data_IF_536940959333
#
_entry.id   IF_536940959333
#
_cell.length_a   1.000
_cell.length_b   1.000
_cell.length_c   1.000
_cell.angle_alpha   90.00
_cell.angle_beta   90.00
_cell.angle_gamma   90.00
#
_symmetry.space_group_name_H-M   'P 1'
#
loop_
_entity.id
_entity.type
_entity.pdbx_description
1 polymer ?
#
# COMPACT_ATOMS: atom_id res chain seq x y z
N UNK A 1 21.22 -22.29 -4.89
CA UNK A 1 22.09 -22.95 -5.91
C UNK A 1 23.43 -22.32 -5.82
N UNK A 2 23.55 -21.52 -6.47
CA UNK A 2 25.14 -20.45 -6.62
C UNK A 2 25.57 -20.65 -5.66
N UNK A 3 25.31 -19.70 -4.48
CA UNK A 3 25.67 -19.86 -3.28
C UNK A 3 26.45 -21.09 -2.65
N UNK A 4 25.69 -22.23 -2.52
CA UNK A 4 25.67 -23.51 -2.10
C UNK A 4 26.64 -24.32 -2.85
N UNK A 5 27.41 -24.11 -4.12
CA UNK A 5 28.06 -24.54 -4.70
C UNK A 5 29.27 -23.73 -4.73
N UNK A 6 29.52 -22.93 -3.97
CA UNK A 6 30.48 -21.74 -3.70
C UNK A 6 30.94 -21.51 -2.27
N UNK A 7 29.93 -22.50 -1.76
CA UNK A 7 30.89 -23.08 -0.31
C UNK A 7 29.71 -22.14 1.03
N UNK A 8 28.94 -21.89 0.69
CA UNK A 8 27.98 -21.01 1.65
C UNK A 8 27.02 -22.36 2.41
N UNK A 9 27.37 -22.52 3.84
CA UNK A 9 25.74 -22.86 4.43
C UNK A 9 24.26 -22.09 4.07
N UNK A 10 24.12 -22.32 3.13
CA UNK A 10 22.61 -21.32 2.88
C UNK A 10 21.63 -21.63 3.86
N UNK A 11 20.81 -20.33 4.07
CA UNK A 11 19.98 -20.67 4.91
C UNK A 11 18.44 -19.51 3.58
N UNK A 12 17.64 -20.35 3.31
CA UNK A 12 16.58 -19.58 2.49
C UNK A 12 15.35 -19.23 3.69
N UNK A 13 15.72 -17.96 2.99
CA UNK A 13 14.24 -16.68 4.01
C UNK A 13 13.12 -16.64 3.33
N UNK A 14 11.97 -16.40 3.06
CA UNK A 14 10.76 -16.74 2.87
C UNK A 14 9.86 -15.73 4.12
N UNK A 15 9.80 -14.26 3.70
CA UNK A 15 9.27 -13.10 4.64
C UNK A 15 7.45 -13.03 3.97
N UNK A 16 6.99 -14.12 4.08
CA UNK A 16 5.53 -13.67 4.30
C UNK A 16 4.49 -12.81 4.47
N UNK A 17 3.85 -11.93 3.52
CA UNK A 17 3.40 -10.86 3.86
C UNK A 17 1.83 -11.16 3.73
N UNK A 18 1.62 -11.89 3.26
CA UNK A 18 0.07 -12.72 3.32
C UNK A 18 -0.19 -12.57 2.08
N UNK A 19 0.54 -13.32 1.34
CA UNK A 19 0.37 -13.44 -0.39
C UNK A 19 0.63 -14.91 -0.82
N UNK A 20 1.06 -15.55 0.54
CA UNK A 20 1.04 -17.51 0.09
C UNK A 20 -0.15 -18.17 0.76
N UNK A 21 -0.43 -19.01 0.10
CA UNK A 21 -0.50 -19.98 0.55
C UNK A 21 -0.03 -21.45 1.34
N UNK A 22 -0.80 -21.98 2.60
CA UNK A 22 0.02 -23.00 2.97
C UNK A 22 0.80 -23.99 1.59
N UNK A 23 0.37 -24.47 0.28
CA UNK A 23 0.54 -25.21 -0.16
C UNK A 23 1.82 -24.59 -0.83
N UNK A 24 1.90 -23.21 -1.39
CA UNK A 24 2.87 -22.42 -1.91
C UNK A 24 4.05 -22.26 -0.74
N UNK A 25 3.92 -22.53 0.30
CA UNK A 25 4.85 -21.86 1.29
C UNK A 25 5.40 -23.24 1.27
N UNK A 26 4.80 -24.63 1.10
CA UNK A 26 5.41 -26.07 1.68
C UNK A 26 6.43 -26.10 0.00
N UNK A 27 5.60 -25.73 -1.31
CA UNK A 27 6.85 -25.62 -1.86
C UNK A 27 7.95 -24.77 -2.28
N UNK A 28 7.63 -23.71 -1.75
CA UNK A 28 9.03 -23.05 -1.48
C UNK A 28 9.82 -23.56 -0.68
N UNK A 29 9.40 -24.31 0.22
CA UNK A 29 10.60 -25.11 1.02
C UNK A 29 10.77 -26.45 0.44
N UNK A 30 10.64 -26.91 -0.30
CA UNK A 30 10.84 -27.61 -1.00
C UNK A 30 11.80 -27.68 -2.56
N UNK A 31 11.55 -26.75 -2.52
CA UNK A 31 12.62 -25.90 -3.39
C UNK A 31 13.91 -25.79 -3.39
N UNK A 32 13.51 -24.34 -1.79
CA UNK A 32 14.65 -24.22 -1.48
C UNK A 32 16.16 -25.16 -0.95
N UNK A 33 15.70 -26.75 -0.27
CA UNK A 33 15.93 -27.63 -0.17
C UNK A 33 16.84 -28.41 -1.86
N UNK A 34 15.67 -28.28 -2.85
CA UNK A 34 16.28 -28.90 -3.82
C UNK A 34 16.96 -27.66 -4.76
N UNK A 35 17.40 -27.22 -4.43
CA UNK A 35 18.50 -25.50 -4.73
C UNK A 35 19.12 -25.66 -3.71
N UNK A 36 19.72 -26.58 -2.80
CA UNK A 36 20.58 -26.81 -1.83
C UNK A 36 20.87 -25.76 -1.05
N UNK A 37 19.96 -25.48 -0.14
CA UNK A 37 19.93 -24.64 0.66
C UNK A 37 20.25 -25.65 2.25
N UNK A 38 20.66 -25.73 3.31
CA UNK A 38 20.91 -26.08 4.41
C UNK A 38 19.88 -26.18 5.22
N UNK A 39 19.07 -24.99 5.30
CA UNK A 39 17.82 -24.53 6.38
C UNK A 39 16.75 -23.95 5.05
N UNK A 40 15.46 -24.04 5.46
CA UNK A 40 14.73 -23.05 5.17
C UNK A 40 13.57 -22.18 6.30
N UNK A 41 13.13 -21.39 6.20
CA UNK A 41 12.13 -20.40 7.38
C UNK A 41 11.26 -19.41 6.57
N UNK A 42 10.17 -19.71 7.17
CA UNK A 42 8.77 -18.74 6.68
C UNK A 42 8.82 -18.13 7.73
N UNK A 43 9.19 -16.57 7.30
CA UNK A 43 9.01 -15.43 8.63
C UNK A 43 7.49 -14.47 8.08
N UNK A 44 6.69 -14.84 9.28
CA UNK A 44 5.26 -14.00 9.09
C UNK A 44 5.52 -12.87 9.66
N UNK A 45 5.45 -11.79 8.62
CA UNK A 45 4.96 -10.50 9.00
C UNK A 45 4.11 -9.98 8.66
N UNK A 46 2.80 -10.34 8.84
CA UNK A 46 1.47 -10.42 8.15
C UNK A 46 0.79 -9.16 9.20
N UNK A 47 0.88 -9.64 10.40
CA UNK A 47 0.62 -8.66 11.51
C UNK A 47 1.51 -7.64 12.15
N UNK A 48 2.67 -7.75 11.94
CA UNK A 48 3.46 -6.90 12.10
C UNK A 48 3.39 -5.78 11.05
N UNK A 49 3.40 -5.98 9.57
CA UNK A 49 3.71 -5.48 8.52
C UNK A 49 2.00 -3.94 8.44
N UNK A 50 0.87 -4.92 9.36
CA UNK A 50 -0.47 -4.32 9.25
C UNK A 50 0.00 -3.10 10.76
N UNK A 51 0.37 -3.74 11.75
CA UNK A 51 0.81 -2.87 13.14
C UNK A 51 1.83 -1.48 12.52
N UNK A 52 2.75 -1.79 12.10
CA UNK A 52 3.24 -0.64 11.74
C UNK A 52 3.53 -0.05 10.16
N UNK A 53 2.47 -0.09 9.47
CA UNK A 53 2.54 0.39 8.04
C UNK A 53 0.61 0.28 7.60
N UNK A 54 0.25 -0.46 7.50
CA UNK A 54 -0.92 -0.95 6.89
C UNK A 54 -2.05 0.53 7.75
N UNK A 55 -1.90 0.35 8.83
CA UNK A 55 -3.02 1.02 10.09
C UNK A 55 -2.33 2.44 9.64
N UNK A 56 -1.55 2.98 9.50
CA UNK A 56 -0.89 4.62 9.00
C UNK A 56 -1.77 5.03 7.78
N UNK A 57 -1.09 3.41 6.84
CA UNK A 57 -1.63 3.95 5.33
C UNK A 57 -3.14 3.73 5.63
N UNK A 58 -4.41 3.54 6.05
CA UNK A 58 -5.43 3.08 6.57
C UNK A 58 -5.82 4.99 7.02
N UNK A 59 -4.96 5.02 7.85
CA UNK A 59 -5.22 6.52 8.62
C UNK A 59 -4.85 7.49 8.00
N UNK A 60 -4.12 7.63 7.23
CA UNK A 60 -3.29 8.72 6.17
C UNK A 60 -4.27 8.42 4.57
N UNK A 61 -5.74 7.52 4.51
CA UNK A 61 -6.14 7.11 3.38
C UNK A 61 -4.84 7.12 1.94
N UNK A 62 -3.47 6.57 2.40
CA UNK A 62 -2.31 6.74 1.68
C UNK A 62 -2.89 6.05 0.20
N UNK A 63 -2.61 7.23 -0.78
CA UNK A 63 -2.51 6.50 -2.09
C UNK A 63 -1.64 7.32 -3.00
N UNK A 64 -0.26 6.85 -3.91
CA UNK A 64 0.50 7.25 -4.97
C UNK A 64 -0.10 7.63 -5.83
N UNK A 65 -0.03 8.97 -6.42
CA UNK A 65 -1.09 9.21 -7.06
C UNK A 65 -1.98 9.21 -7.54
N UNK A 66 -3.18 9.48 -6.25
CA UNK A 66 -4.47 9.04 -5.85
C UNK A 66 -5.49 8.02 -6.86
N UNK A 67 -4.50 6.62 -6.82
CA UNK A 67 -4.71 5.17 -7.37
C UNK A 67 -4.40 4.03 -6.84
N UNK A 68 -2.64 4.39 -6.67
CA UNK A 68 -1.74 3.14 -6.31
C UNK A 68 -1.84 2.96 -4.63
N UNK A 69 -2.06 1.70 -4.22
CA UNK A 69 -2.19 1.70 -2.33
C UNK A 69 -0.73 1.09 -2.05
N UNK A 70 0.23 0.98 -2.85
CA UNK A 70 1.67 1.15 -2.17
C UNK A 70 1.95 -0.38 -2.04
N UNK A 71 1.08 -0.97 -2.48
CA UNK A 71 1.41 -2.76 -1.86
C UNK A 71 2.47 -2.92 -1.73
N UNK A 72 3.32 -2.97 -3.16
CA UNK A 72 4.64 -4.32 -3.19
C UNK A 72 5.77 -2.64 -2.40
N UNK A 73 5.43 -1.59 -2.25
CA UNK A 73 6.83 -0.86 -1.59
C UNK A 73 7.12 -1.25 -0.33
N UNK A 74 5.42 -1.22 0.45
CA UNK A 74 5.22 -1.41 1.41
C UNK A 74 6.11 -2.69 2.08
N UNK A 75 5.42 -3.61 1.49
CA UNK A 75 5.63 -4.60 1.74
C UNK A 75 7.51 -5.14 1.92
N UNK A 76 8.09 -4.77 0.69
CA UNK A 76 9.67 -4.95 0.62
C UNK A 76 10.51 -4.46 1.82
N UNK A 77 9.96 -3.50 2.66
CA UNK A 77 10.43 -2.64 3.75
C UNK A 77 10.06 -4.03 4.76
N UNK A 78 8.90 -4.81 4.87
CA UNK A 78 8.90 -5.65 6.50
C UNK A 78 9.37 -6.96 6.02
N UNK A 79 9.58 -7.30 4.82
CA UNK A 79 10.71 -8.28 4.57
C UNK A 79 12.03 -8.02 4.53
N UNK A 80 12.29 -7.54 4.18
CA UNK A 80 13.71 -6.69 4.10
C UNK A 80 14.47 -6.43 5.98
N UNK A 81 13.17 -6.00 7.07
CA UNK A 81 13.43 -5.74 8.28
C UNK A 81 13.41 -7.27 8.72
N UNK A 82 12.48 -8.16 8.26
CA UNK A 82 12.42 -9.31 8.67
C UNK A 82 13.78 -10.32 8.25
N UNK A 83 14.14 -10.02 7.01
CA UNK A 83 15.41 -11.21 6.81
C UNK A 83 16.43 -10.49 7.46
N UNK A 84 17.17 -9.02 7.61
CA UNK A 84 17.82 -8.60 8.20
C UNK A 84 17.79 -9.03 10.26
N UNK A 85 16.84 -8.90 10.62
CA UNK A 85 16.73 -9.34 12.07
C UNK A 85 17.25 -10.92 12.17
N UNK A 86 16.56 -11.91 11.21
CA UNK A 86 16.99 -13.28 10.73
C UNK A 86 18.45 -13.51 10.85
N UNK A 87 18.93 -12.46 9.89
CA UNK A 87 20.06 -12.84 9.48
C UNK A 87 21.24 -12.28 10.99
N UNK A 88 20.92 -11.45 11.78
CA UNK A 88 21.44 -11.00 12.82
C UNK A 88 21.41 -11.90 13.88
N UNK A 89 20.27 -12.65 13.95
CA UNK A 89 19.89 -13.64 15.11
C UNK A 89 20.90 -15.23 14.97
N UNK A 90 20.63 -15.34 13.32
CA UNK A 90 21.63 -16.53 12.86
C UNK A 90 23.20 -16.09 13.04
N UNK A 91 23.85 -15.28 13.23
CA UNK A 91 25.50 -14.63 13.06
C UNK A 91 25.48 -14.97 11.67
N UNK A 92 25.13 -14.67 10.74
CA UNK A 92 24.98 -14.78 8.86
C UNK A 92 26.29 -13.75 8.29
N UNK A 93 26.73 -14.22 7.67
CA UNK A 93 28.09 -13.54 7.57
C UNK A 93 27.63 -12.52 6.28
N UNK A 94 26.29 -13.09 5.38
CA UNK A 94 26.36 -12.60 4.48
C UNK A 94 24.52 -12.57 4.23
N UNK A 95 24.19 -11.35 3.89
CA UNK A 95 22.82 -11.63 3.03
C UNK A 95 22.75 -11.47 1.51
N UNK A 96 21.83 -12.62 0.62
CA UNK A 96 21.67 -12.68 -0.38
C UNK A 96 20.35 -12.30 -1.02
N UNK A 97 20.26 -11.33 -2.41
CA UNK A 97 18.70 -11.43 -3.27
C UNK A 97 19.24 -11.53 -4.64
N UNK A 98 18.08 -11.69 -5.09
CA UNK A 98 17.99 -11.69 -6.68
C UNK A 98 17.22 -10.56 -7.44
N UNK A 99 17.21 -9.23 -6.90
CA UNK A 99 16.87 -8.29 -7.10
C UNK A 99 18.03 -7.73 -8.33
N UNK A 100 17.50 -7.21 -9.96
CA UNK A 100 17.84 -6.71 -10.74
C UNK A 100 18.41 -5.16 -10.44
N UNK A 101 19.23 -4.64 -11.34
CA UNK A 101 19.69 -3.17 -11.26
C UNK A 101 18.46 -2.49 -12.04
N UNK A 102 17.33 -2.71 -12.27
CA UNK A 102 16.20 -1.82 -13.43
C UNK A 102 15.45 -1.69 -12.59
N UNK A 103 15.25 -2.53 -11.45
CA UNK A 103 13.74 -1.99 -10.14
C UNK A 103 14.56 -0.98 -9.04
N UNK A 104 13.00 -0.92 -8.16
CA UNK A 104 13.05 -0.59 -6.71
C UNK A 104 13.52 -1.58 -5.68
N UNK A 105 13.22 -2.54 -6.43
CA UNK A 105 13.71 -3.36 -4.87
C UNK A 105 15.07 -3.50 -4.74
N UNK A 106 16.03 -3.70 -5.40
CA UNK A 106 17.20 -3.70 -4.91
C UNK A 106 17.75 -2.43 -3.84
N UNK A 107 17.18 -1.25 -3.69
CA UNK A 107 17.20 -0.02 -3.13
C UNK A 107 16.53 -0.41 -1.47
N UNK A 108 15.44 -0.89 -1.94
CA UNK A 108 14.56 -1.12 -0.84
C UNK A 108 15.01 -2.31 0.32
N UNK A 109 15.69 -3.27 -0.73
CA UNK A 109 16.56 -4.73 0.82
C UNK A 109 17.93 -4.10 0.99
N UNK A 110 18.58 -3.35 -0.01
CA UNK A 110 20.13 -3.00 0.41
C UNK A 110 19.96 -1.68 1.84
N UNK A 111 19.24 -0.90 1.45
CA UNK A 111 19.16 -0.01 2.32
C UNK A 111 18.59 0.04 3.74
N UNK A 112 17.74 -0.83 3.84
CA UNK A 112 17.34 -1.39 5.14
C UNK A 112 18.15 -2.69 5.56
N UNK A 113 18.83 -3.74 4.68
CA UNK A 113 20.07 -4.23 5.43
C UNK A 113 21.36 -3.43 5.99
N UNK A 114 21.63 -2.69 4.98
CA UNK A 114 22.50 -1.90 5.92
C UNK A 114 22.59 -0.92 6.88
N UNK A 115 21.13 -0.58 6.96
CA UNK A 115 20.69 -0.31 8.69
C UNK A 115 20.55 -1.39 9.47
N UNK A 116 19.43 -1.95 9.15
CA UNK A 116 19.16 -3.26 10.20
C UNK A 116 20.14 -3.95 10.60
N UNK A 117 21.58 -4.62 9.53
CA UNK A 117 22.30 -5.65 9.98
C UNK A 117 23.97 -4.98 9.14
N UNK A 118 23.72 -4.11 9.95
CA UNK A 118 25.25 -3.50 9.49
C UNK A 118 26.62 -4.48 9.73
N UNK A 119 27.32 -4.74 8.57
CA UNK A 119 28.82 -4.96 8.81
C UNK A 119 28.09 -6.61 8.14
N UNK A 120 27.13 -7.00 8.08
CA UNK A 120 26.88 -8.48 6.99
C UNK A 120 27.11 -7.53 5.42
N UNK A 121 27.62 -8.34 4.93
CA UNK A 121 27.59 -8.54 3.32
C UNK A 121 26.57 -8.74 2.63
N UNK A 122 26.59 -7.77 1.48
CA UNK A 122 25.04 -7.91 0.63
C UNK A 122 25.60 -8.56 -0.80
N UNK A 123 24.95 -10.11 -1.16
CA UNK A 123 25.55 -10.45 -2.63
C UNK A 123 24.25 -10.23 -3.11
N UNK A 124 24.58 -9.65 -4.71
CA UNK A 124 23.84 -9.48 -5.43
C UNK A 124 24.03 -10.47 -6.73
N UNK A 125 24.21 -11.44 -6.85
CA UNK A 125 24.50 -11.92 -8.07
C UNK A 125 24.05 -11.37 -9.51
N UNK A 126 22.77 -11.49 -9.26
CA UNK A 126 21.97 -10.67 -10.48
C UNK A 126 22.21 -9.72 -10.91
N UNK A 127 22.82 -8.08 -9.93
CA UNK A 127 22.86 -7.04 -10.72
C UNK A 127 23.91 -7.06 -10.87
N UNK A 128 24.82 -7.71 -9.93
CA UNK A 128 26.64 -7.56 -10.40
C UNK A 128 27.13 -7.95 -11.31
N UNK A 129 26.79 -9.67 -11.64
CA UNK A 129 26.84 -10.09 -13.13
C UNK A 129 26.32 -9.42 -14.52
N UNK A 130 24.86 -8.45 -14.11
CA UNK A 130 24.09 -8.30 -14.90
C UNK A 130 23.47 -9.30 -16.06
N UNK A 131 23.27 -10.13 -15.06
CA UNK A 131 22.45 -11.74 -15.62
C UNK A 131 21.14 -11.38 -16.38
N UNK A 132 20.93 -11.61 -17.61
CA UNK A 132 19.92 -11.98 -18.58
C UNK A 132 19.02 -13.02 -17.34
N UNK A 133 17.52 -13.35 -17.45
CA UNK A 133 16.96 -13.59 -17.54
C UNK A 133 16.77 -15.24 -18.24
N UNK A 134 17.13 -15.00 -19.18
CA UNK A 134 17.27 -16.22 -20.03
C UNK A 134 18.86 -17.33 -19.57
N UNK A 135 19.91 -16.29 -19.19
CA UNK A 135 20.82 -16.68 -18.52
C UNK A 135 20.88 -17.27 -17.30
N UNK A 136 19.64 -16.89 -16.49
CA UNK A 136 19.70 -17.49 -14.87
C UNK A 136 18.33 -19.01 -15.02
N UNK A 137 18.35 -19.13 -16.49
CA UNK A 137 16.89 -20.06 -16.56
C UNK A 137 18.44 -21.20 -17.23
N UNK A 138 19.51 -20.70 -18.06
CA UNK A 138 20.26 -21.79 -18.92
C UNK A 138 20.78 -22.48 -17.49
N UNK A 139 21.47 -21.38 -16.83
CA UNK A 139 22.12 -21.58 -15.64
C UNK A 139 21.22 -22.92 -14.93
N UNK A 140 20.13 -22.79 -14.58
CA UNK A 140 19.70 -23.55 -13.53
C UNK A 140 19.17 -25.37 -14.08
N UNK A 141 19.08 -24.86 -15.59
CA UNK A 141 18.60 -25.98 -16.43
C UNK A 141 20.01 -27.01 -16.84
N UNK A 142 21.13 -26.08 -16.87
CA UNK A 142 22.65 -27.05 -16.91
C UNK A 142 23.03 -27.73 -15.74
N UNK A 143 21.91 -27.44 -14.54
CA UNK A 143 22.44 -28.19 -13.28
C UNK A 143 21.05 -28.68 -12.93
N UNK A 144 20.05 -29.37 -13.15
CA UNK A 144 19.51 -30.00 -13.80
C UNK A 144 17.99 -29.95 -12.93
N UNK A 145 17.87 -28.31 -12.87
CA UNK A 145 16.73 -27.61 -12.75
C UNK A 145 15.81 -27.38 -13.36
N UNK A 146 15.10 -27.56 -14.16
CA UNK A 146 13.96 -27.73 -15.10
C UNK A 146 12.68 -26.85 -14.43
N UNK A 147 12.06 -25.76 -14.53
CA UNK A 147 10.95 -24.69 -14.62
C UNK A 147 10.30 -24.53 -16.17
N UNK A 148 9.25 -24.37 -16.16
CA UNK A 148 8.64 -23.68 -17.62
C UNK A 148 8.65 -22.27 -17.04
N UNK A 149 9.84 -21.42 -17.07
CA UNK A 149 10.23 -20.44 -17.01
C UNK A 149 9.09 -19.28 -18.72
N UNK A 150 9.06 -19.94 -19.37
CA UNK A 150 8.68 -19.30 -20.92
C UNK A 150 7.26 -18.67 -20.91
N UNK A 151 5.90 -19.34 -19.83
CA UNK A 151 5.06 -18.73 -20.38
C UNK A 151 4.70 -17.57 -19.35
N UNK A 152 5.57 -16.82 -18.57
CA UNK A 152 5.48 -15.74 -17.77
C UNK A 152 5.52 -14.93 -18.59
N UNK A 153 3.99 -14.14 -19.37
CA UNK A 153 4.31 -12.73 -20.17
C UNK A 153 4.12 -11.84 -19.14
N UNK A 154 3.60 -12.48 -17.70
CA UNK A 154 3.56 -10.86 -16.56
C UNK A 154 4.32 -11.41 -15.44
N UNK A 155 4.59 -10.39 -14.64
CA UNK A 155 5.59 -11.22 -12.88
C UNK A 155 4.27 -10.09 -12.37
N UNK A 156 3.84 -11.44 -11.31
CA UNK A 156 3.06 -10.73 -9.98
C UNK A 156 3.96 -10.78 -8.52
N UNK A 157 3.52 -9.57 -7.97
CA UNK A 157 3.62 -9.35 -6.17
C UNK A 157 2.12 -9.84 -5.63
N UNK A 158 2.33 -10.35 -5.00
CA UNK A 158 0.81 -11.22 -4.33
C UNK A 158 0.84 -10.75 -2.50
N UNK A 159 0.32 -9.77 -2.60
CA UNK A 159 0.33 -9.68 -0.76
C UNK A 159 -1.29 -9.09 -0.52
N UNK A 160 -1.23 -9.04 1.04
CA UNK A 160 -2.48 -8.92 2.17
C UNK A 160 -2.82 -7.35 1.42
N UNK A 161 -1.91 -6.50 1.05
CA UNK A 161 -2.37 -4.90 0.46
C UNK A 161 -2.58 -4.99 -1.25
N UNK A 162 -2.85 -6.10 -1.66
CA UNK A 162 -3.03 -6.24 -2.72
C UNK A 162 -2.27 -6.64 -3.74
N UNK A 163 -2.30 -7.13 -5.08
CA UNK A 163 -1.35 -7.51 -6.23
C UNK A 163 -1.30 -6.90 -7.30
N UNK A 164 0.37 -6.47 -7.31
CA UNK A 164 1.25 -5.90 -8.49
C UNK A 164 0.94 -6.51 -10.12
N UNK A 165 1.36 -6.30 -11.01
CA UNK A 165 1.69 -6.80 -12.15
C UNK A 165 2.39 -6.55 -12.91
N UNK A 166 3.17 -6.77 -13.40
CA UNK A 166 4.27 -5.95 -14.45
C UNK A 166 5.00 -6.88 -15.73
N UNK A 167 5.06 -6.12 -16.85
CA UNK A 167 5.28 -6.80 -18.33
C UNK A 167 4.14 -6.80 -18.78
N UNK A 168 4.14 -7.54 -20.25
CA UNK A 168 3.02 -7.34 -21.08
C UNK A 168 2.89 -6.31 -21.93
N UNK A 169 2.00 -5.96 -21.81
CA UNK A 169 0.83 -4.65 -22.42
C UNK A 169 1.65 -3.21 -21.29
N UNK A 170 1.82 -3.28 -19.88
CA UNK A 170 2.09 -2.09 -19.62
C UNK A 170 3.36 -1.76 -20.32
N UNK A 171 4.30 -2.17 -21.19
CA UNK A 171 5.50 -2.01 -21.59
C UNK A 171 4.93 -0.54 -22.89
N UNK A 172 3.94 -0.77 -23.28
CA UNK A 172 3.52 0.70 -24.06
C UNK A 172 2.55 0.86 -23.72
N UNK A 173 2.79 2.55 -23.25
CA UNK A 173 2.41 3.18 -22.88
C UNK A 173 0.32 3.54 -23.49
N UNK A 174 0.15 3.28 -24.71
CA UNK A 174 -1.37 3.12 -25.48
C UNK A 174 -1.76 2.17 -24.83
N UNK A 175 -0.87 0.90 -24.33
CA UNK A 175 -2.59 -0.62 -23.70
C UNK A 175 -2.60 -0.19 -22.27
N UNK A 176 -4.03 -1.49 -22.01
CA UNK A 176 -3.96 -1.26 -20.66
C UNK A 176 -3.71 -3.21 -20.61
N UNK A 177 -3.90 -3.68 -19.49
CA UNK A 177 -4.10 -4.73 -19.00
C UNK A 177 -5.56 -5.10 -19.63
N UNK A 178 -5.34 -6.60 -20.05
CA UNK A 178 -5.99 -7.47 -20.41
C UNK A 178 -6.79 -8.27 -19.56
N UNK A 179 -7.88 -8.44 -19.90
CA UNK A 179 -8.43 -9.63 -18.35
C UNK A 179 -8.20 -10.40 -18.15
N UNK A 180 -7.32 -10.98 -19.09
CA UNK A 180 -6.27 -12.18 -18.25
C UNK A 180 -5.35 -11.97 -17.66
N UNK A 181 -4.85 -10.92 -17.77
CA UNK A 181 -3.57 -10.54 -16.75
C UNK A 181 -3.99 -10.44 -15.17
N UNK A 182 -5.53 -10.36 -15.14
CA UNK A 182 -5.69 -10.31 -13.93
C UNK A 182 -6.18 -11.94 -13.27
N UNK A 183 -5.84 -11.87 -12.18
CA UNK A 183 -5.89 -13.07 -10.85
C UNK A 183 -6.95 -13.63 -10.92
N UNK A 184 -7.86 -12.42 -10.56
CA UNK A 184 -9.15 -12.63 -9.60
C UNK A 184 -9.77 -12.02 -11.08
N UNK A 185 -11.05 -12.81 -11.03
CA UNK A 185 -11.90 -12.50 -12.19
C UNK A 185 -13.53 -11.88 -11.66
N UNK A 186 -13.84 -11.07 -12.17
CA UNK A 186 -15.68 -10.45 -12.06
C UNK A 186 -16.46 -11.67 -12.02
N UNK A 187 -17.00 -11.90 -10.40
CA UNK A 187 -18.04 -13.36 -10.66
C UNK A 187 -19.43 -12.68 -10.25
N UNK A 188 -19.59 -11.31 -9.81
CA UNK A 188 -20.68 -10.77 -9.51
C UNK A 188 -21.07 -9.38 -10.43
N UNK A 189 -22.40 -10.02 -10.56
CA UNK A 189 -22.79 -8.56 -11.69
C UNK A 189 -24.05 -7.74 -10.90
N UNK A 190 -25.18 -8.36 -9.48
CA UNK A 190 -25.98 -7.36 -9.15
C UNK A 190 -25.38 -6.63 -8.34
N UNK A 191 -25.81 -5.47 -7.82
CA UNK A 191 -25.30 -4.46 -7.03
C UNK A 191 -25.51 -4.99 -5.44
N UNK A 192 -24.54 -4.63 -4.44
CA UNK A 192 -24.51 -4.83 -2.86
C UNK A 192 -23.61 -3.47 -2.56
N UNK A 193 -24.79 -3.68 -0.85
CA UNK A 193 -23.73 -2.66 -0.10
C UNK A 193 -22.76 -3.37 0.82
N UNK A 194 -21.55 -2.84 0.68
CA UNK A 194 -20.51 -3.29 1.87
C UNK A 194 -20.69 -2.00 3.05
N UNK A 195 -20.74 -2.36 4.06
CA UNK A 195 -20.71 -1.78 5.31
C UNK A 195 -19.29 -2.31 6.13
N UNK A 196 -18.97 -1.41 5.98
CA UNK A 196 -17.03 -0.94 6.59
C UNK A 196 -17.21 0.00 8.26
N UNK A 197 -17.21 -1.05 9.35
CA UNK A 197 -17.06 -0.23 10.66
C UNK A 197 -15.57 -0.13 10.84
N UNK A 198 -15.96 1.30 11.77
CA UNK A 198 -14.53 1.72 11.75
C UNK A 198 -14.55 2.06 13.74
N UNK A 199 -13.63 1.73 14.58
CA UNK A 199 -13.59 2.47 15.86
C UNK A 199 -12.22 2.93 15.79
N UNK A 200 -12.24 4.17 16.07
CA UNK A 200 -11.20 5.46 15.89
C UNK A 200 -9.92 4.89 14.83
N UNK A 201 -10.73 4.36 13.49
CA UNK A 201 -9.48 4.36 12.31
C UNK A 201 -9.47 3.43 11.58
N UNK A 202 -9.85 2.32 13.18
CA UNK A 202 -9.30 0.27 12.89
C UNK A 202 -10.48 0.24 12.28
N UNK A 203 -10.35 -1.14 11.76
CA UNK A 203 -11.63 -1.93 10.94
C UNK A 203 -12.02 -2.60 12.06
N UNK A 204 -13.63 -2.49 12.62
CA UNK A 204 -13.83 -3.80 13.05
C UNK A 204 -15.29 -4.60 13.29
N UNK A 205 -15.75 -4.45 11.99
CA UNK A 205 -16.47 -5.02 11.31
C UNK A 205 -16.80 -4.81 9.81
N UNK A 206 -17.63 -6.49 9.10
CA UNK A 206 -17.26 -6.16 7.82
C UNK A 206 -19.10 -6.70 7.67
N UNK A 207 -19.87 -6.20 6.59
CA UNK A 207 -21.44 -6.04 6.73
C UNK A 207 -22.06 -6.66 8.34
N UNK A 208 -21.43 -6.18 9.02
CA UNK A 208 -22.06 -6.51 10.33
C UNK A 208 -21.51 -7.53 11.06
N UNK A 209 -20.52 -8.44 10.51
CA UNK A 209 -19.81 -9.19 11.05
C UNK A 209 -18.73 -9.26 11.79
N UNK A 210 -18.53 -8.95 13.39
CA UNK A 210 -17.08 -8.30 13.95
C UNK A 210 -16.09 -9.24 13.30
N UNK A 211 -14.99 -8.72 13.51
CA UNK A 211 -13.40 -8.83 13.05
C UNK A 211 -12.26 -8.03 13.93
N UNK A 212 -12.07 -8.98 15.18
CA UNK A 212 -10.72 -8.80 16.21
C UNK A 212 -9.38 -9.23 15.63
N UNK A 213 -9.09 -9.46 14.70
CA UNK A 213 -8.29 -10.19 13.27
C UNK A 213 -8.28 -8.86 12.24
N UNK A 214 -7.55 -8.09 12.37
CA UNK A 214 -7.75 -6.89 11.22
C UNK A 214 -7.49 -7.19 9.82
N UNK A 215 -6.33 -8.37 9.57
CA UNK A 215 -6.07 -9.18 8.90
C UNK A 215 -7.44 -10.26 8.29
N UNK A 216 -7.49 -10.41 8.51
CA UNK A 216 -9.12 -11.50 8.02
C UNK A 216 -10.48 -10.16 7.87
N UNK A 217 -10.43 -9.05 8.55
CA UNK A 217 -11.22 -8.24 8.51
C UNK A 217 -10.55 -7.39 6.51
N UNK A 218 -9.41 -7.04 6.20
CA UNK A 218 -8.76 -6.90 5.07
C UNK A 218 -9.35 -8.00 3.80
N UNK A 219 -9.02 -9.51 4.14
CA UNK A 219 -8.91 -10.62 3.46
C UNK A 219 -10.60 -10.56 2.86
N UNK A 220 -11.56 -10.31 4.13
CA UNK A 220 -12.81 -10.69 3.80
C UNK A 220 -13.68 -9.03 2.61
N UNK A 221 -12.76 -8.20 2.69
CA UNK A 221 -12.93 -6.72 2.09
C UNK A 221 -12.62 -7.29 0.76
N UNK A 222 -11.31 -8.11 0.63
CA UNK A 222 -10.82 -8.19 -0.86
C UNK A 222 -11.64 -9.13 -1.53
N UNK A 223 -11.69 -10.21 -0.68
CA UNK A 223 -12.86 -11.18 -1.51
C UNK A 223 -14.07 -10.79 -1.98
N UNK A 224 -14.51 -9.93 -1.30
CA UNK A 224 -15.99 -8.89 -1.66
C UNK A 224 -15.46 -8.41 -3.20
N UNK A 225 -14.67 -7.59 -2.98
CA UNK A 225 -14.60 -6.20 -3.42
C UNK A 225 -13.97 -6.86 -4.74
N UNK A 226 -13.10 -7.73 -5.00
CA UNK A 226 -12.13 -8.40 -6.46
C UNK A 226 -13.22 -9.47 -6.76
N UNK A 227 -14.25 -10.34 -6.37
CA UNK A 227 -15.81 -10.76 -6.88
C UNK A 227 -16.30 -9.73 -7.98
N UNK A 228 -16.35 -8.26 -7.65
CA UNK A 228 -16.83 -7.09 -8.76
C UNK A 228 -15.64 -6.35 -9.38
N UNK A 229 -14.42 -7.11 -9.91
CA UNK A 229 -13.04 -6.64 -10.43
C UNK A 229 -12.67 -4.88 -10.12
N UNK A 230 -13.06 -4.83 -8.68
CA UNK A 230 -12.52 -3.58 -8.07
C UNK A 230 -11.63 -3.55 -7.78
N UNK A 231 -10.79 -2.54 -7.71
CA UNK A 231 -9.31 -2.13 -7.17
C UNK A 231 -8.29 -2.18 -8.50
N UNK A 232 -8.85 -2.67 -9.99
CA UNK A 232 -7.80 -2.80 -10.89
C UNK A 232 -7.39 -1.35 -11.49
N UNK A 233 -6.67 -1.27 -11.87
CA UNK A 233 -6.21 0.19 -11.99
C UNK A 233 -4.37 -0.06 -12.92
N UNK A 234 -3.53 0.86 -13.58
CA UNK A 234 -2.65 1.43 -13.58
C UNK A 234 -1.51 2.18 -13.02
N UNK A 235 -0.95 2.49 -12.38
CA UNK A 235 -0.18 3.49 -11.86
C UNK A 235 0.89 3.67 -12.47
N UNK A 236 1.40 4.86 -13.00
CA UNK A 236 2.23 5.87 -13.68
C UNK A 236 3.46 6.54 -13.19
N UNK A 237 4.16 6.23 -12.78
CA UNK A 237 5.28 7.10 -11.73
C UNK A 237 6.82 7.08 -12.03
N UNK A 238 7.43 7.88 -11.52
CA UNK A 238 9.16 7.30 -11.45
C UNK A 238 9.65 6.62 -10.36
N UNK A 239 10.08 5.34 -10.71
CA UNK A 239 11.23 4.67 -9.91
C UNK A 239 12.00 5.25 -8.75
N UNK A 240 12.62 5.14 -7.93
CA UNK A 240 13.36 6.03 -7.20
C UNK A 240 14.79 6.22 -7.82
N UNK A 241 14.70 5.35 -8.73
CA UNK A 241 15.92 5.34 -9.59
C UNK A 241 15.97 6.91 -10.96
N UNK A 242 14.70 7.12 -11.27
CA UNK A 242 14.15 8.79 -11.62
C UNK A 242 13.59 8.38 -13.31
N UNK A 243 13.39 7.04 -13.59
CA UNK A 243 12.77 5.94 -14.22
C UNK A 243 11.57 5.75 -14.35
N UNK A 244 10.48 6.60 -15.39
CA UNK A 244 9.30 6.71 -15.51
C UNK A 244 9.30 4.48 -15.46
N UNK A 245 7.91 4.15 -14.89
CA UNK A 245 7.40 2.78 -14.76
C UNK A 245 6.00 2.61 -14.83
N UNK A 246 5.52 1.79 -15.11
CA UNK A 246 4.08 1.30 -15.25
C UNK A 246 4.23 0.08 -14.46
N UNK A 247 2.86 -0.15 -13.57
CA UNK A 247 2.41 -1.04 -13.08
C UNK A 247 1.21 -0.99 -12.47
N UNK A 248 0.70 -2.23 -13.55
CA UNK A 248 -0.42 -2.77 -13.18
C UNK A 248 -1.12 -2.93 -11.76
N UNK A 249 -2.25 -3.19 -11.35
CA UNK A 249 -2.36 -3.76 -10.02
C UNK A 249 -4.19 -4.20 -9.93
N UNK A 250 -4.11 -5.01 -8.84
CA UNK A 250 -5.43 -5.74 -8.56
C UNK A 250 -5.28 -5.36 -6.75
N UNK A 251 -6.10 -4.54 -6.16
CA UNK A 251 -6.36 -4.44 -4.92
C UNK A 251 -7.59 -3.61 -4.59
N UNK A 252 -8.52 -5.00 -4.22
CA UNK A 252 -10.04 -4.23 -3.63
C UNK A 252 -10.20 -3.91 -2.74
N UNK A 253 -9.33 -4.50 -1.29
CA UNK A 253 -9.27 -4.05 -0.25
C UNK A 253 -8.98 -3.00 0.10
N UNK A 254 -7.67 -2.60 -0.28
CA UNK A 254 -7.16 -0.82 0.02
C UNK A 254 -7.56 0.03 -0.48
N UNK A 255 -8.45 -0.20 -1.87
CA UNK A 255 -9.29 0.82 -2.42
C UNK A 255 -10.67 1.34 -1.77
N UNK A 256 -11.45 -0.06 -1.45
CA UNK A 256 -12.52 0.12 -0.45
C UNK A 256 -12.55 0.50 0.63
N UNK A 257 -11.31 0.25 1.76
CA UNK A 257 -11.10 0.43 2.80
C UNK A 257 -10.65 2.04 2.97
N UNK A 258 -9.96 2.14 2.08
CA UNK A 258 -9.53 4.01 2.16
C UNK A 258 -10.54 4.95 2.15
N UNK A 259 -11.57 4.64 0.42
CA UNK A 259 -12.44 5.37 0.38
C UNK A 259 -13.71 5.18 1.27
N UNK A 260 -13.52 4.22 1.83
CA UNK A 260 -14.57 3.75 3.26
C UNK A 260 -14.28 4.93 4.46
N UNK A 261 -12.78 5.04 4.71
CA UNK A 261 -12.28 5.66 5.46
C UNK A 261 -12.14 7.01 5.73
N UNK A 262 -12.16 7.48 4.56
CA UNK A 262 -11.54 8.77 3.76
C UNK A 262 -13.36 9.48 3.70
N UNK A 263 -13.97 8.66 3.44
CA UNK A 263 -15.64 8.91 3.36
C UNK A 263 -16.02 9.39 4.89
N UNK A 264 -15.80 8.65 6.33
CA UNK A 264 -16.11 8.69 7.14
C UNK A 264 -15.22 9.90 8.11
N UNK A 265 -14.18 10.00 7.78
CA UNK A 265 -13.30 11.35 8.02
C UNK A 265 -13.89 13.13 7.92
N UNK A 266 -14.95 12.58 6.32
CA UNK A 266 -15.27 14.21 6.16
C UNK A 266 -16.50 14.54 7.29
N UNK A 267 -17.29 13.18 7.65
CA UNK A 267 -18.46 13.61 8.31
C UNK A 267 -17.54 13.93 9.87
N UNK A 268 -16.89 13.67 10.15
CA UNK A 268 -16.00 12.96 11.51
C UNK A 268 -14.54 14.16 12.14
N UNK A 269 -14.10 14.69 11.25
CA UNK A 269 -13.17 15.40 11.26
C UNK A 269 -13.40 16.74 10.91
N UNK A 270 -12.92 17.70 11.80
CA UNK A 270 -12.57 19.23 11.29
C UNK A 270 -11.98 19.65 9.74
N UNK A 271 -12.33 20.58 9.19
CA UNK A 271 -11.80 20.96 7.67
C UNK A 271 -10.01 21.23 7.88
N UNK A 272 -9.47 21.42 8.92
CA UNK A 272 -8.07 21.96 8.85
C UNK A 272 -7.61 20.33 9.70
N UNK A 273 -8.28 19.57 10.38
CA UNK A 273 -7.87 18.24 10.70
C UNK A 273 -7.84 17.47 9.28
N UNK A 274 -8.60 17.46 8.45
CA UNK A 274 -8.23 16.78 7.77
C UNK A 274 -6.92 17.27 6.26
N UNK A 275 -7.37 18.71 6.53
CA UNK A 275 -5.69 19.09 5.22
C UNK A 275 -4.80 18.82 5.77
N UNK A 276 -4.81 19.28 7.11
CA UNK A 276 -2.77 18.68 7.72
C UNK A 276 -2.67 17.06 7.14
N UNK A 277 -3.54 16.50 7.93
CA UNK A 277 -3.49 14.66 7.89
C UNK A 277 -3.11 14.45 6.37
N UNK A 278 -3.83 14.94 5.33
CA UNK A 278 -3.38 14.89 4.00
C UNK A 278 -2.41 15.20 3.56
N UNK A 279 -1.67 16.32 4.25
CA UNK A 279 -0.16 16.86 3.85
C UNK A 279 0.81 15.77 4.28
N UNK A 280 0.50 15.04 6.01
CA UNK A 280 1.38 14.53 6.39
C UNK A 280 1.61 13.05 5.73
N UNK A 281 0.34 12.18 5.68
CA UNK A 281 0.06 11.27 5.10
C UNK A 281 0.55 11.11 3.29
N UNK A 282 0.65 12.55 2.40
CA UNK A 282 1.42 12.46 1.20
C UNK A 282 2.94 12.10 1.40
N UNK A 283 3.33 12.55 2.43
CA UNK A 283 5.00 12.28 2.90
C UNK A 283 5.10 10.93 3.28
N UNK A 284 4.30 10.52 4.32
CA UNK A 284 4.50 8.92 5.07
C UNK A 284 4.49 7.90 2.91
N UNK A 285 3.51 8.06 2.41
CA UNK A 285 2.85 7.31 1.24
C UNK A 285 4.71 7.61 0.42
N UNK A 286 5.15 8.72 0.47
CA UNK A 286 6.31 8.83 0.29
C UNK A 286 7.78 8.23 0.46
N UNK A 287 7.95 8.46 1.86
CA UNK A 287 8.82 7.51 2.44
C UNK A 287 8.63 6.78 2.62
N UNK A 288 7.69 5.52 1.90
CA UNK A 288 7.41 4.35 1.85
C UNK A 288 7.53 4.04 0.94
N UNK A 289 7.83 4.46 -0.32
CA UNK A 289 7.84 4.10 -1.94
C UNK A 289 9.68 4.37 -1.98
N UNK A 290 10.03 5.76 -1.48
CA UNK A 290 11.31 5.57 -1.67
C UNK A 290 12.50 4.79 -0.09
N UNK A 291 11.88 4.19 0.15
CA UNK A 291 12.29 3.23 1.38
C UNK A 291 13.20 4.05 2.40
N UNK A 292 12.68 4.76 2.19
CA UNK A 292 12.71 6.08 4.02
C UNK A 292 12.10 5.73 4.63
N UNK A 293 11.50 4.52 5.31
CA UNK A 293 10.61 4.31 6.28
C UNK A 293 11.44 4.06 7.77
N UNK A 294 12.99 3.76 7.75
CA UNK A 294 13.60 3.82 8.84
C UNK A 294 13.97 5.61 9.18
N UNK A 295 13.27 6.51 8.54
CA UNK A 295 13.65 7.51 8.97
C UNK A 295 13.07 8.18 10.27
N UNK A 296 13.93 9.07 10.93
CA UNK A 296 13.12 9.37 12.50
C UNK A 296 12.12 10.11 12.94
N UNK A 297 11.53 10.67 11.24
CA UNK A 297 10.43 11.42 11.23
C UNK A 297 9.17 10.70 11.19
N UNK A 298 9.34 9.25 11.07
CA UNK A 298 7.86 8.31 10.80
C UNK A 298 7.84 8.16 12.12
N UNK A 299 7.66 7.71 13.24
CA UNK A 299 7.30 7.88 14.40
C UNK A 299 6.34 9.02 14.50
N UNK A 300 6.99 10.51 14.57
CA UNK A 300 6.17 11.67 14.34
C UNK A 300 4.99 11.62 13.68
N UNK A 301 5.24 11.33 12.26
CA UNK A 301 4.01 11.13 11.16
C UNK A 301 2.89 10.40 11.61
N UNK A 302 3.21 9.67 12.28
CA UNK A 302 2.45 8.27 12.66
C UNK A 302 1.93 8.60 14.03
N UNK A 303 2.23 9.63 15.21
CA UNK A 303 2.05 10.07 16.13
C UNK A 303 0.68 10.85 15.89
N UNK A 304 1.01 12.07 14.87
CA UNK A 304 0.11 12.68 14.08
C UNK A 304 -1.42 11.74 13.83
N UNK A 305 -0.76 10.81 12.75
CA UNK A 305 -1.94 10.04 12.07
C UNK A 305 -2.67 9.38 13.01
N UNK A 306 -2.35 8.82 14.18
CA UNK A 306 -2.39 8.42 15.46
C UNK A 306 -3.94 9.43 16.04
N UNK A 307 -2.79 10.44 16.50
CA UNK A 307 -3.92 11.63 17.16
C UNK A 307 -5.36 11.92 16.23
N UNK A 308 -5.25 11.76 14.83
CA UNK A 308 -6.43 11.89 13.91
C UNK A 308 -7.46 11.60 14.15
N UNK A 309 -7.76 9.77 14.43
CA UNK A 309 -8.49 8.98 14.38
C UNK A 309 -9.15 9.28 15.17
N UNK A 310 -8.78 10.06 17.13
CA UNK A 310 -9.76 9.98 18.22
C UNK A 310 -11.82 9.76 17.67
N UNK A 311 -12.10 10.30 16.77
CA UNK A 311 -13.40 10.31 16.46
C UNK A 311 -13.66 9.91 15.09
N UNK A 312 -12.52 9.25 14.56
CA UNK A 312 -12.90 8.89 13.22
C UNK A 312 -13.88 6.99 13.93
N UNK A 313 -14.63 7.32 13.98
CA UNK A 313 -15.23 5.67 14.81
C UNK A 313 -16.92 5.73 13.60
N UNK A 314 -17.42 4.66 13.62
CA UNK A 314 -18.67 4.54 13.05
C UNK A 314 -18.83 3.31 11.67
N UNK A 315 -19.66 3.63 10.67
CA UNK A 315 -20.20 2.65 9.59
C UNK A 315 -20.14 3.62 8.34
N UNK A 316 -19.09 3.48 7.49
CA UNK A 316 -19.36 3.52 6.04
C UNK A 316 -19.93 2.88 5.23
N UNK A 317 -21.00 3.16 4.33
CA UNK A 317 -21.82 2.70 3.31
C UNK A 317 -21.22 2.40 1.75
N UNK A 318 -20.47 1.46 0.99
CA UNK A 318 -20.42 1.85 -0.23
C UNK A 318 -21.15 0.92 -1.20
N UNK A 319 -22.22 0.90 -2.20
CA UNK A 319 -22.49 0.31 -2.77
C UNK A 319 -21.80 0.32 -4.10
N UNK A 320 -21.17 -1.43 -4.22
CA UNK A 320 -20.97 -2.52 -5.11
C UNK A 320 -21.11 -2.43 -6.11
N UNK A 321 -20.77 -2.43 -7.40
CA UNK A 321 -21.24 -2.74 -9.05
C UNK A 321 -20.02 -3.24 -9.62
N UNK A 322 -20.63 -4.19 -10.76
CA UNK A 322 -18.97 -4.27 -11.70
C UNK A 322 -18.16 -3.36 -12.02
N UNK A 323 -16.66 -3.82 -11.41
CA UNK A 323 -15.68 -2.65 -12.18
C UNK A 323 -15.71 -1.43 -11.22
N UNK A 324 -16.35 -1.16 -10.16
CA UNK A 324 -16.71 0.15 -9.34
C UNK A 324 -17.62 -0.01 -8.32
N UNK A 325 -17.56 1.20 -7.59
CA UNK A 325 -18.33 1.53 -6.59
C UNK A 325 -18.77 2.77 -6.25
N UNK A 326 -19.89 3.32 -5.52
CA UNK A 326 -19.59 4.46 -5.23
C UNK A 326 -20.21 4.55 -3.74
N UNK A 327 -19.68 5.69 -3.12
CA UNK A 327 -20.14 6.11 -1.33
C UNK A 327 -21.92 6.31 -1.13
N UNK A 328 -21.93 5.95 -0.56
CA UNK A 328 -23.23 6.08 0.06
C UNK A 328 -23.79 7.06 1.08
N UNK A 329 -23.31 6.78 2.34
CA UNK A 329 -22.97 7.62 3.54
C UNK A 329 -22.47 7.08 4.52
N UNK A 330 -22.67 7.22 5.87
CA UNK A 330 -22.13 7.03 7.13
C UNK A 330 -23.13 7.01 8.21
N UNK A 331 -22.47 5.90 8.70
CA UNK A 331 -23.71 6.48 10.28
C UNK A 331 -22.60 6.45 11.55
N UNK A 332 -22.59 7.75 12.24
CA UNK A 332 -21.22 7.51 13.13
C UNK A 332 -22.48 8.64 13.87
N UNK A 333 -21.73 8.72 15.61
CA UNK A 333 -22.30 9.18 16.39
C UNK A 333 -21.49 10.28 16.81
N UNK A 334 -20.27 10.61 16.00
CA UNK A 334 -18.97 11.95 15.43
C UNK A 334 -19.75 12.71 14.22
N UNK A 335 -20.41 12.38 14.04
CA UNK A 335 -21.26 12.80 13.12
C UNK A 335 -21.29 14.59 13.21
N UNK A 336 -20.26 15.60 12.08
CA UNK A 336 -20.07 16.92 12.37
C UNK A 336 -21.54 17.63 11.87
N UNK A 337 -22.28 16.66 11.12
CA UNK A 337 -23.49 17.21 9.79
C UNK A 337 -24.42 17.31 10.93
N UNK A 338 -24.83 16.77 12.14
CA UNK A 338 -25.39 16.55 12.90
C UNK A 338 -25.32 17.60 13.91
N UNK A 339 -24.89 18.40 13.53
CA UNK A 339 -24.68 19.68 14.26
C UNK A 339 -26.19 20.62 15.03
N UNK A 340 -26.11 20.96 15.75
CA UNK A 340 -27.59 22.10 15.92
C UNK A 340 -27.00 23.43 15.91
N UNK A 341 -25.96 23.67 15.57
CA UNK A 341 -25.57 25.30 15.27
C UNK A 341 -25.70 25.54 14.32
N UNK A 342 -26.03 24.63 12.84
CA UNK A 342 -26.51 25.78 11.52
C UNK A 342 -26.63 23.75 10.75
N UNK A 343 -27.72 24.20 9.77
CA UNK A 343 -27.68 23.15 8.73
C UNK A 343 -27.42 24.04 7.12
N UNK A 344 -26.96 22.91 6.49
CA UNK A 344 -26.54 23.57 5.40
C UNK A 344 -27.61 23.77 4.24
N UNK A 345 -27.57 24.89 3.20
CA UNK A 345 -28.34 25.59 2.75
C UNK A 345 -29.54 26.16 3.92
N UNK A 346 -29.91 26.12 4.96
CA UNK A 346 -31.15 26.90 5.94
C UNK A 346 -30.21 28.13 6.43
N UNK A 347 -31.45 29.16 6.74
CA UNK A 347 -30.94 30.09 7.58
C UNK A 347 -30.55 30.10 8.61
N UNK A 348 -28.96 30.37 9.20
CA UNK A 348 -28.30 30.44 10.40
C UNK A 348 -29.07 31.46 11.69
N UNK A 349 -28.80 30.83 12.21
CA UNK A 349 -29.27 31.33 13.47
C UNK A 349 -28.13 31.43 15.01
N UNK A 350 -26.59 31.08 14.79
CA UNK A 350 -26.18 31.05 15.72
C UNK A 350 -24.68 32.63 15.24
N UNK A 351 -25.76 33.32 14.23
CA UNK A 351 -24.96 35.19 13.86
C UNK A 351 -26.00 35.48 13.47
N UNK A 352 -25.94 36.96 13.35
CA UNK A 352 -26.48 38.16 12.93
C UNK A 352 -26.12 38.54 11.73
N UNK A 353 -27.24 38.69 10.57
CA UNK A 353 -26.14 39.51 8.97
C UNK A 353 -25.28 40.40 9.08
N UNK A 354 -25.19 40.77 10.70
CA UNK A 354 -24.33 41.86 10.58
C UNK A 354 -23.02 41.71 10.79
N UNK A 355 -23.27 40.77 11.87
CA UNK A 355 -21.70 40.10 12.03
C UNK A 355 -20.62 39.28 10.85
N UNK A 356 -22.02 38.80 9.91
CA UNK A 356 -21.46 38.37 8.61
C UNK A 356 -20.78 39.03 8.19
N UNK A 357 -21.51 40.52 7.71
CA UNK A 357 -21.02 41.14 7.19
C UNK A 357 -19.78 41.73 7.13
N UNK A 358 -19.75 41.98 9.26
CA UNK A 358 -18.63 42.21 9.63
C UNK A 358 -17.16 41.74 8.80
N UNK A 359 -17.38 39.89 8.95
CA UNK A 359 -16.42 38.97 9.42
C UNK A 359 -16.18 38.98 7.57
N UNK A 360 -17.01 39.07 6.62
CA UNK A 360 -16.34 38.98 5.46
C UNK A 360 -15.55 40.68 5.07
N UNK A 361 -16.21 41.49 5.39
CA UNK A 361 -14.87 42.74 5.43
C UNK A 361 -13.60 42.80 5.70
N UNK A 362 -13.78 41.91 6.83
CA UNK A 362 -12.49 41.67 7.72
C UNK A 362 -11.82 40.40 7.11
N UNK A 363 -12.14 40.12 6.68
CA UNK A 363 -11.82 38.77 6.02
C UNK A 363 -11.18 39.32 4.51
N UNK A 364 -11.94 39.79 3.76
CA UNK A 364 -11.49 40.19 2.54
C UNK A 364 -9.99 41.27 2.69
N UNK A 365 -9.77 41.84 3.68
CA UNK A 365 -8.49 42.45 3.53
C UNK A 365 -6.97 42.21 3.07
N UNK A 366 -7.19 40.96 2.94
CA UNK A 366 -5.96 40.89 2.46
C UNK A 366 -6.13 40.91 0.72
N UNK A 367 -7.06 40.20 0.15
CA UNK A 367 -7.22 40.61 -1.23
C UNK A 367 -7.18 42.09 -1.66
N UNK A 368 -8.29 42.86 -1.11
CA UNK A 368 -8.14 44.17 -1.14
C UNK A 368 -6.88 44.86 -0.82
N UNK A 369 -6.06 44.74 0.02
CA UNK A 369 -4.98 45.47 -0.21
C UNK A 369 -4.20 44.62 -0.92
N UNK A 370 -3.90 43.93 -1.54
CA UNK A 370 -3.20 43.17 -2.74
C UNK A 370 -3.75 43.49 -4.54
N UNK A 371 -4.95 44.43 -4.50
CA UNK A 371 -5.37 44.56 -5.77
C UNK A 371 -5.51 46.07 -5.50
N UNK A 372 -5.56 46.73 -4.68
CA UNK A 372 -5.47 48.12 -4.00
C UNK A 372 -3.94 48.38 -4.32
N UNK A 373 -2.97 47.78 -4.66
CA UNK A 373 -1.88 48.02 -5.05
C UNK A 373 -1.38 47.87 -6.90
N UNK A 374 -2.22 46.60 -6.59
CA UNK A 374 -1.81 46.03 -8.31
C UNK A 374 -3.51 46.14 -8.72
N UNK A 375 -3.90 47.57 -9.32
CA UNK A 375 -5.27 47.72 -9.73
C UNK A 375 -5.59 47.34 -11.09
N UNK A 376 -4.77 46.90 -12.01
CA UNK A 376 -4.19 46.75 -13.49
C UNK A 376 -4.23 45.19 -13.66
N UNK A 377 -4.33 44.54 -12.16
CA UNK A 377 -4.13 42.83 -13.24
C UNK A 377 -5.45 42.60 -13.06
N UNK A 378 -5.46 41.91 -13.79
CA UNK A 378 -6.50 41.25 -14.50
C UNK A 378 -6.80 40.12 -13.06
N UNK A 379 -8.50 39.95 -13.08
CA UNK A 379 -8.97 39.07 -11.83
C UNK A 379 -9.51 37.26 -12.21
#
# INVERSE_FOLDING_TARGET
MKLAQDGYEVHAACANTGGFSEEQLKANEQNAYRLGAAKYVTLDVTHEYYEKSLKYMIYGNVMRNNCYPISVSSERIFQAIAIARYAREIGADAIAHGSTGAGNDQIRFDMTFLVMAPGVEIITLTRDKALSRQEEVDYLNAHGFSADFTKLKYSYNVGIWGTSICGGELLDSSKGLPEEAYLKHVTQTEEQLLRITFDKGEITAVNDEPFDDKIKAIQKIEEIGAAYGIGRDCNVGDTIIGIKGRVGFEAAAPKLIIEAHRLLEKYTLSKWQQYWKDQVANWYGMFLHESQYLEPVMPDIEAMLTSSQRNVSGTAILKLRPLGFETVGVDSVNDLLKSKLGEYGEMQHGWTAEEAKGFIKVLSTPLRVYYGIHPDEER
#
